data_IF_195637017861
#
_entry.id   IF_195637017861
#
_cell.length_a   1.000
_cell.length_b   1.000
_cell.length_c   1.000
_cell.angle_alpha   90.00
_cell.angle_beta   90.00
_cell.angle_gamma   90.00
#
_symmetry.space_group_name_H-M   'P 1'
#
loop_
_entity.id
_entity.type
_entity.pdbx_description
1 polymer ?
#
# COMPACT_ATOMS: atom_id res chain seq x y z
N UNK A 1 2.10 0.20 -22.40
CA UNK A 1 1.79 -0.48 -21.18
C UNK A 1 0.11 -0.66 -21.65
N UNK A 2 -0.84 -0.23 -21.81
CA UNK A 2 -2.24 -0.17 -22.34
C UNK A 2 -2.29 -1.24 -23.48
N UNK A 3 -1.97 -1.68 -24.56
CA UNK A 3 -1.80 -2.15 -25.48
C UNK A 3 -1.34 -3.64 -25.25
N UNK A 4 -0.34 -3.80 -24.65
CA UNK A 4 0.37 -5.12 -24.18
C UNK A 4 -0.20 -6.10 -23.20
N UNK A 5 -1.26 -5.07 -22.73
CA UNK A 5 -2.16 -5.90 -21.47
C UNK A 5 -3.42 -6.62 -22.23
N UNK A 6 -4.07 -5.92 -22.85
CA UNK A 6 -4.86 -5.94 -23.80
C UNK A 6 -5.33 -7.59 -24.25
N UNK A 7 -6.03 -8.05 -23.45
CA UNK A 7 -6.46 -9.60 -23.92
C UNK A 7 -5.79 -10.85 -23.10
N UNK A 8 -5.21 -10.10 -22.07
CA UNK A 8 -4.24 -10.61 -20.60
C UNK A 8 -5.22 -11.16 -19.70
N UNK A 9 -5.46 -12.64 -19.27
CA UNK A 9 -6.07 -12.54 -17.75
C UNK A 9 -5.62 -11.63 -16.32
N UNK A 10 -6.53 -10.46 -16.19
CA UNK A 10 -6.18 -10.03 -14.54
C UNK A 10 -6.02 -10.65 -13.46
N UNK A 11 -6.08 -12.00 -13.36
CA UNK A 11 -6.26 -12.71 -12.44
C UNK A 11 -4.89 -13.42 -12.15
N UNK A 12 -4.27 -12.91 -13.08
CA UNK A 12 -2.65 -13.93 -12.78
C UNK A 12 -2.08 -12.36 -12.76
N UNK A 13 -1.60 -11.80 -11.68
CA UNK A 13 -1.29 -10.64 -10.99
C UNK A 13 0.48 -10.54 -11.76
N UNK A 14 1.39 -11.94 -11.00
CA UNK A 14 2.71 -11.90 -11.81
C UNK A 14 2.96 -12.31 -13.47
N UNK A 15 1.76 -12.53 -14.04
CA UNK A 15 2.24 -12.87 -15.52
C UNK A 15 1.86 -10.92 -15.79
N UNK A 16 0.89 -10.49 -15.49
CA UNK A 16 0.39 -9.19 -15.70
C UNK A 16 1.92 -7.94 -15.15
N UNK A 17 2.30 -8.38 -14.14
CA UNK A 17 3.23 -7.26 -13.78
C UNK A 17 4.91 -7.88 -14.59
N UNK A 18 5.03 -9.01 -15.11
CA UNK A 18 6.05 -9.37 -15.62
C UNK A 18 5.82 -8.80 -17.19
N UNK A 19 4.54 -8.78 -17.95
CA UNK A 19 5.04 -7.99 -18.82
C UNK A 19 5.06 -6.25 -18.91
N UNK A 20 4.68 -5.96 -17.87
CA UNK A 20 5.20 -4.39 -17.86
C UNK A 20 6.76 -4.30 -17.61
N UNK A 21 7.10 -4.92 -16.79
CA UNK A 21 8.58 -5.22 -16.09
C UNK A 21 9.08 -5.39 -17.36
N UNK A 22 8.94 -6.45 -18.31
CA UNK A 22 9.65 -6.47 -19.55
C UNK A 22 9.70 -5.34 -20.62
N UNK A 23 8.27 -4.85 -20.82
CA UNK A 23 8.42 -4.09 -21.81
C UNK A 23 8.76 -2.91 -21.64
N UNK A 24 8.99 -2.44 -20.06
CA UNK A 24 10.17 -1.35 -19.49
C UNK A 24 11.29 -1.58 -19.92
N UNK A 25 12.07 -2.53 -19.80
CA UNK A 25 12.77 -3.24 -19.64
C UNK A 25 14.42 -2.39 -19.49
N UNK A 26 14.10 -1.75 -18.34
CA UNK A 26 14.74 -0.89 -17.30
C UNK A 26 14.79 -1.58 -16.09
N UNK A 27 16.24 -1.32 -15.26
CA UNK A 27 16.21 -2.17 -13.78
C UNK A 27 15.62 -1.24 -12.90
N UNK A 28 15.42 -0.24 -13.34
CA UNK A 28 14.72 1.15 -11.85
C UNK A 28 13.75 1.50 -12.90
N UNK A 29 13.05 0.61 -13.83
CA UNK A 29 11.46 1.16 -14.09
C UNK A 29 11.65 2.49 -15.01
N UNK A 30 12.98 3.27 -15.53
CA UNK A 30 12.72 4.25 -15.71
C UNK A 30 12.67 4.54 -17.16
N UNK A 31 12.14 4.09 -17.95
CA UNK A 31 11.88 3.93 -19.37
C UNK A 31 10.24 4.78 -19.16
N UNK A 32 9.59 4.07 -18.76
CA UNK A 32 7.65 4.30 -18.19
C UNK A 32 7.18 4.84 -16.88
N UNK A 33 8.27 5.31 -15.68
CA UNK A 33 8.56 5.47 -14.62
C UNK A 33 7.48 4.36 -13.56
N UNK A 34 8.13 4.12 -12.51
CA UNK A 34 7.85 3.24 -11.32
C UNK A 34 6.19 3.42 -11.19
N UNK A 35 5.55 4.63 -11.11
CA UNK A 35 4.20 5.77 -11.11
C UNK A 35 3.49 5.24 -11.85
N UNK A 36 4.05 4.88 -13.15
CA UNK A 36 2.79 4.33 -14.50
C UNK A 36 2.50 2.99 -14.27
N UNK A 37 3.95 2.35 -14.27
CA UNK A 37 3.87 0.93 -13.55
C UNK A 37 2.73 0.54 -12.21
N UNK A 38 3.18 1.07 -11.62
CA UNK A 38 2.99 0.81 -10.07
C UNK A 38 0.80 0.88 -10.30
N UNK A 39 0.88 1.99 -10.63
CA UNK A 39 -0.56 2.72 -10.84
C UNK A 39 -1.67 1.27 -12.11
N UNK A 40 -0.69 0.93 -12.75
CA UNK A 40 -1.77 -0.60 -13.98
C UNK A 40 -1.32 -1.42 -12.54
N UNK A 41 -0.10 -1.93 -12.08
CA UNK A 41 -0.74 -3.05 -11.33
C UNK A 41 -1.26 -3.28 -10.27
N UNK A 42 -1.84 -2.44 -9.64
CA UNK A 42 -2.96 -1.81 -8.28
C UNK A 42 -4.27 -1.96 -8.90
N UNK A 43 -4.40 -1.01 -10.25
CA UNK A 43 -5.68 -0.89 -10.86
C UNK A 43 -6.03 -2.39 -11.08
N UNK A 44 -5.12 -3.22 -11.69
CA UNK A 44 -5.04 -4.56 -12.57
C UNK A 44 -5.56 -5.42 -11.09
N UNK A 45 -4.70 -5.62 -9.81
CA UNK A 45 -5.36 -5.83 -8.75
C UNK A 45 -6.85 -6.14 -8.16
N UNK A 46 -7.05 -4.72 -8.50
CA UNK A 46 -8.97 -4.31 -7.92
C UNK A 46 -9.34 -4.95 -8.89
N UNK A 47 -9.49 -4.51 -10.38
CA UNK A 47 -10.35 -5.27 -11.20
C UNK A 47 -10.20 -7.02 -11.47
N UNK A 48 -9.03 -7.28 -10.98
CA UNK A 48 -9.40 -8.88 -10.27
C UNK A 48 -9.81 -9.10 -8.86
N UNK A 49 -9.84 -8.29 -8.19
CA UNK A 49 -10.46 -8.81 -6.92
C UNK A 49 -12.24 -8.72 -7.38
N UNK A 50 -12.30 -7.88 -7.98
CA UNK A 50 -14.19 -7.13 -8.62
C UNK A 50 -14.74 -8.36 -9.18
N UNK A 51 -13.39 -8.55 -10.37
CA UNK A 51 -13.82 -9.83 -11.15
C UNK A 51 -14.28 -11.65 -10.24
N UNK A 52 -13.64 -11.43 -9.25
CA UNK A 52 -13.68 -12.76 -8.26
C UNK A 52 -14.99 -12.51 -7.27
N UNK A 53 -15.48 -11.41 -7.27
CA UNK A 53 -16.46 -10.94 -6.50
C UNK A 53 -15.98 -10.70 -4.90
N UNK A 54 -14.98 -10.66 -4.94
CA UNK A 54 -14.36 -10.53 -3.66
C UNK A 54 -13.42 -9.03 -3.20
N UNK A 55 -13.83 -8.44 -1.80
CA UNK A 55 -12.59 -7.26 -1.08
C UNK A 55 -11.39 -7.40 -1.82
N UNK A 56 -10.32 -6.54 -1.80
CA UNK A 56 -9.30 -5.95 -2.64
C UNK A 56 -8.04 -7.45 -1.43
N UNK A 57 -8.51 -6.70 0.16
CA UNK A 57 -7.28 -7.55 1.16
C UNK A 57 -7.55 -9.12 0.69
N UNK A 58 -8.65 -9.61 0.55
CA UNK A 58 -8.89 -11.59 0.49
C UNK A 58 -8.16 -11.50 -0.93
N UNK A 59 -8.52 -11.21 -2.22
CA UNK A 59 -8.11 -10.98 -3.28
C UNK A 59 -6.23 -10.79 -3.29
N UNK A 60 -5.48 -9.89 -2.16
CA UNK A 60 -4.80 -10.15 -2.04
C UNK A 60 -3.85 -10.97 -1.47
N UNK A 61 -4.24 -11.50 -0.09
CA UNK A 61 -4.27 -12.96 0.63
C UNK A 61 -3.90 -14.13 -0.05
N UNK A 62 -5.02 -14.24 -1.31
CA UNK A 62 -4.81 -15.37 -2.13
C UNK A 62 -3.84 -15.53 -3.52
N UNK A 63 -3.31 -14.20 -3.76
CA UNK A 63 -2.05 -14.03 -4.73
C UNK A 63 -0.81 -13.86 -3.50
N UNK A 64 -0.88 -13.88 -2.05
CA UNK A 64 0.45 -14.39 -1.49
C UNK A 64 0.38 -15.51 -0.84
N UNK A 65 -0.17 -16.66 -1.29
CA UNK A 65 -0.44 -17.92 -0.85
C UNK A 65 -0.94 -17.85 0.37
N UNK A 66 -1.83 -17.41 0.78
CA UNK A 66 -2.09 -17.03 2.72
C UNK A 66 -3.74 -16.64 2.96
N UNK A 67 -4.66 -17.38 1.53
CA UNK A 67 -6.04 -17.25 1.75
C UNK A 67 -6.47 -17.13 2.93
N UNK A 68 -6.89 -16.29 3.24
CA UNK A 68 -8.35 -16.59 4.59
C UNK A 68 -7.88 -16.22 5.80
N UNK A 69 -5.92 -15.61 5.71
CA UNK A 69 -5.25 -15.39 6.79
C UNK A 69 -5.08 -14.16 7.00
N UNK A 70 -5.59 -13.27 8.29
CA UNK A 70 -5.70 -11.60 8.59
C UNK A 70 -5.27 -11.50 9.70
N UNK A 71 -4.91 -10.22 9.54
CA UNK A 71 -4.50 -9.37 10.98
C UNK A 71 -4.85 -8.13 10.52
N UNK A 72 -5.33 -7.15 12.13
CA UNK A 72 -5.20 -5.79 11.60
C UNK A 72 -3.53 -5.16 11.97
N UNK A 73 -3.09 -4.49 11.67
CA UNK A 73 -1.68 -3.92 11.64
C UNK A 73 -1.88 -3.17 13.04
N UNK A 74 -0.86 -2.96 13.86
CA UNK A 74 -0.40 -2.17 15.10
C UNK A 74 0.03 -0.57 14.63
N UNK A 75 -1.01 0.38 14.05
CA UNK A 75 -0.65 1.86 13.53
C UNK A 75 1.03 2.43 14.08
N UNK A 76 1.75 2.90 13.07
CA UNK A 76 2.48 4.14 13.52
C UNK A 76 2.11 5.34 13.31
N UNK A 77 2.00 5.60 13.95
CA UNK A 77 1.26 7.25 13.87
C UNK A 77 2.22 8.32 13.87
N UNK A 78 2.50 9.15 12.77
CA UNK A 78 3.51 10.60 13.14
C UNK A 78 2.53 11.33 13.45
N UNK A 79 2.80 12.03 14.15
CA UNK A 79 2.25 13.21 15.66
C UNK A 79 3.62 14.46 15.39
N UNK A 80 4.27 14.46 15.24
CA UNK A 80 5.22 15.38 14.91
C UNK A 80 6.17 15.38 13.81
N UNK A 81 6.26 16.37 13.21
CA UNK A 81 7.32 16.47 11.75
C UNK A 81 8.45 17.02 12.69
N UNK A 82 9.29 16.86 11.47
CA UNK A 82 11.03 17.54 11.84
C UNK A 82 11.52 17.58 10.15
N UNK A 83 12.27 18.12 9.83
CA UNK A 83 13.77 17.24 8.97
C UNK A 83 12.62 18.00 7.64
N UNK A 84 12.65 17.15 6.10
CA UNK A 84 12.65 18.13 5.02
C UNK A 84 11.02 18.21 4.98
N UNK A 85 10.02 17.78 6.14
CA UNK A 85 8.61 17.76 6.53
C UNK A 85 8.39 18.75 7.24
N UNK A 86 9.20 19.26 7.59
CA UNK A 86 8.73 20.95 8.19
C UNK A 86 9.99 21.83 8.64
N UNK A 87 9.52 23.18 8.56
CA UNK A 87 10.08 24.29 8.80
C UNK A 87 10.76 24.32 10.01
N UNK A 88 11.30 23.86 10.42
CA UNK A 88 11.78 23.46 12.44
C UNK A 88 13.08 22.85 12.38
N UNK A 89 13.40 23.77 13.79
CA UNK A 89 15.04 22.85 13.93
C UNK A 89 15.00 21.35 14.30
N UNK A 90 14.44 20.80 14.03
CA UNK A 90 14.25 19.46 14.60
C UNK A 90 14.45 18.83 13.82
N UNK A 91 15.88 18.02 13.55
CA UNK A 91 16.17 17.02 12.70
C UNK A 91 15.57 15.90 12.23
N UNK A 92 14.98 15.25 12.97
CA UNK A 92 14.13 13.79 13.12
C UNK A 92 13.06 14.38 12.33
N UNK A 93 13.04 13.60 11.09
CA UNK A 93 11.53 13.69 10.32
C UNK A 93 10.54 13.24 11.01
N UNK A 94 9.97 12.35 11.89
CA UNK A 94 8.81 11.54 12.07
C UNK A 94 9.20 11.56 13.26
N UNK A 95 8.27 11.49 14.07
CA UNK A 95 8.05 11.35 16.19
C UNK A 95 6.59 10.39 16.07
N UNK A 96 6.54 9.20 16.05
CA UNK A 96 5.70 8.03 15.92
C UNK A 96 5.48 7.86 17.83
N UNK A 97 4.21 7.60 17.68
CA UNK A 97 3.15 6.62 18.67
C UNK A 97 2.22 5.37 17.67
N UNK A 98 2.60 4.82 19.14
CA UNK A 98 2.16 3.17 18.80
C UNK A 98 1.23 2.63 19.65
N UNK A 99 -0.05 2.45 19.75
CA UNK A 99 -1.07 1.88 20.73
C UNK A 99 -0.83 0.95 21.07
N UNK A 100 -0.02 -0.23 21.47
CA UNK A 100 0.08 -1.31 21.59
C UNK A 100 -0.71 -1.95 22.58
N UNK A 101 -1.31 -1.38 23.75
CA UNK A 101 -2.25 -1.88 24.19
C UNK A 101 -3.67 -1.68 23.90
N UNK A 102 -4.15 -1.05 23.15
CA UNK A 102 -5.10 -1.65 22.15
C UNK A 102 -5.61 -2.60 21.71
N UNK A 103 -6.80 -2.91 21.82
CA UNK A 103 -7.53 -4.60 21.64
C UNK A 103 -7.90 -4.53 20.18
N UNK A 104 -8.00 -3.61 19.47
CA UNK A 104 -8.66 -3.67 18.22
C UNK A 104 -7.88 -2.00 17.43
N UNK A 105 -7.87 -2.31 16.64
CA UNK A 105 -7.49 -1.30 15.05
C UNK A 105 -8.29 0.07 15.48
N UNK A 106 -9.81 -0.28 15.78
CA UNK A 106 -10.74 1.16 15.97
C UNK A 106 -9.97 1.87 17.06
N UNK A 107 -9.92 0.56 18.63
CA UNK A 107 -9.30 1.05 19.62
C UNK A 107 -8.36 2.07 19.42
N UNK A 108 -6.87 1.59 19.00
CA UNK A 108 -5.92 1.99 18.40
C UNK A 108 -5.89 3.09 17.86
N UNK A 109 -6.99 3.37 16.53
CA UNK A 109 -7.56 4.77 15.80
C UNK A 109 -7.58 5.80 17.06
N UNK A 110 -8.80 5.73 17.49
CA UNK A 110 -9.12 6.57 18.74
C UNK A 110 -8.11 6.87 19.44
N UNK A 111 -7.13 5.53 20.03
CA UNK A 111 -5.88 6.55 21.38
C UNK A 111 -5.26 7.61 20.80
N UNK A 112 -4.97 6.88 19.30
CA UNK A 112 -4.02 8.19 18.68
C UNK A 112 -4.34 9.42 18.23
N UNK A 113 -5.77 9.70 17.85
CA UNK A 113 -6.54 10.76 18.03
C UNK A 113 -6.59 11.21 19.52
N UNK A 114 -7.12 11.18 19.94
CA UNK A 114 -6.85 11.59 21.27
C UNK A 114 -5.39 12.38 22.03
N UNK A 115 -4.75 10.84 21.75
CA UNK A 115 -3.27 11.98 21.42
C UNK A 115 -2.92 13.21 20.91
N UNK A 116 -3.19 12.57 19.94
CA UNK A 116 -2.94 14.07 18.50
C UNK A 116 -3.47 15.51 19.18
N UNK A 117 -5.19 15.10 19.14
CA UNK A 117 -5.85 16.31 19.90
C UNK A 117 -5.26 17.05 20.81
N UNK A 118 -5.06 16.55 21.85
CA UNK A 118 -4.19 17.03 23.33
C UNK A 118 -2.65 17.53 23.21
N UNK A 119 -2.08 16.85 21.70
CA UNK A 119 -0.54 17.53 21.72
C UNK A 119 -0.58 18.95 20.91
N UNK A 120 -1.87 19.02 20.56
CA UNK A 120 -2.09 20.40 19.31
C UNK A 120 -1.98 21.31 20.28
#
# INVERSE_FOLDING_TARGET
IAEALVGKDAKDQAAIDAVMIELDGTENKSKFGANAILAVSLANAKAAAAAKGMPLYEHIAELNGTAGQFSMPLPMMNIINGGEHADNNVDIQEFMIQPVGAATLKEAVRMGAEVFHNLA
#
